data_IF_485050301145
#
_entry.id   IF_485050301145
#
_cell.length_a   1.000
_cell.length_b   1.000
_cell.length_c   1.000
_cell.angle_alpha   90.00
_cell.angle_beta   90.00
_cell.angle_gamma   90.00
#
_symmetry.space_group_name_H-M   'P 1'
#
loop_
_entity.id
_entity.type
_entity.pdbx_description
1 polymer ?
#
# COMPACT_ATOMS: atom_id res chain seq x y z
N UNK A 1 8.39 -10.08 -31.90
CA UNK A 1 8.15 -10.96 -30.77
C UNK A 1 8.31 -10.11 -29.54
N UNK A 2 7.82 -9.00 -28.69
CA UNK A 2 7.90 -7.83 -27.60
C UNK A 2 8.69 -8.81 -26.54
N UNK A 3 9.82 -8.60 -26.44
CA UNK A 3 10.72 -9.34 -25.40
C UNK A 3 9.80 -8.64 -24.14
N UNK A 4 9.22 -9.29 -22.88
CA UNK A 4 8.58 -8.65 -22.08
C UNK A 4 9.66 -8.55 -21.17
N UNK A 5 9.97 -7.28 -20.59
CA UNK A 5 11.37 -6.72 -20.05
C UNK A 5 10.83 -7.87 -18.39
N UNK A 6 11.94 -8.60 -17.40
CA UNK A 6 11.75 -9.21 -16.45
C UNK A 6 11.55 -8.12 -15.83
N UNK A 7 9.81 -8.87 -14.69
CA UNK A 7 9.39 -7.82 -13.63
C UNK A 7 10.71 -7.73 -12.43
N UNK A 8 10.72 -6.50 -11.90
CA UNK A 8 11.56 -6.14 -11.08
C UNK A 8 11.34 -7.35 -9.46
N UNK A 9 12.45 -7.06 -8.90
CA UNK A 9 12.23 -7.86 -7.56
C UNK A 9 10.96 -7.16 -6.47
N UNK A 10 10.78 -7.18 -5.78
CA UNK A 10 9.88 -6.23 -5.07
C UNK A 10 11.27 -5.83 -3.60
N UNK A 11 11.00 -4.94 -3.08
CA UNK A 11 11.82 -4.54 -1.95
C UNK A 11 11.65 -5.71 -0.43
N UNK A 12 10.56 -6.05 -0.78
CA UNK A 12 10.60 -7.28 0.38
C UNK A 12 11.28 -8.58 -0.25
N UNK A 13 11.18 -8.89 -1.73
CA UNK A 13 11.75 -10.02 -1.73
C UNK A 13 13.25 -9.95 -1.90
N UNK A 14 13.71 -8.77 -2.21
CA UNK A 14 15.55 -8.49 -1.88
C UNK A 14 15.59 -8.39 -0.42
N UNK A 15 14.90 -8.18 0.45
CA UNK A 15 14.92 -8.45 2.24
C UNK A 15 14.93 -9.94 2.43
N UNK A 16 14.49 -10.60 1.98
CA UNK A 16 14.13 -11.98 2.39
C UNK A 16 14.99 -12.93 1.43
N UNK A 17 15.55 -12.16 0.35
CA UNK A 17 16.49 -13.18 -0.58
C UNK A 17 17.42 -12.86 -0.95
N UNK A 18 18.94 -13.98 0.18
CA UNK A 18 20.20 -13.15 -0.10
C UNK A 18 20.84 -13.29 -1.56
N UNK A 19 21.96 -12.84 -1.97
CA UNK A 19 22.56 -13.15 -3.15
C UNK A 19 22.92 -14.67 -3.81
N UNK A 20 23.27 -15.35 -2.23
CA UNK A 20 23.74 -16.66 -2.54
C UNK A 20 22.61 -17.48 -2.81
N UNK A 21 21.14 -17.30 -2.35
CA UNK A 21 19.92 -17.66 -2.51
C UNK A 21 19.22 -17.21 -4.06
N UNK A 22 19.64 -16.62 -4.57
CA UNK A 22 19.02 -16.06 -5.88
C UNK A 22 20.44 -16.72 -6.82
N UNK A 23 21.61 -17.02 -6.75
CA UNK A 23 22.18 -17.78 -6.90
C UNK A 23 21.90 -19.18 -7.43
N UNK A 24 21.50 -19.54 -6.28
CA UNK A 24 21.08 -20.46 -6.28
C UNK A 24 19.99 -21.20 -7.37
N UNK A 25 18.68 -20.21 -7.41
CA UNK A 25 17.63 -19.69 -8.13
C UNK A 25 18.13 -19.94 -9.50
N UNK A 26 18.94 -19.64 -9.96
CA UNK A 26 19.56 -19.08 -11.28
C UNK A 26 19.85 -20.58 -11.60
N UNK A 27 21.03 -21.40 -10.69
CA UNK A 27 21.24 -22.88 -10.76
C UNK A 27 20.08 -23.65 -11.43
N UNK A 28 18.95 -23.45 -10.85
CA UNK A 28 18.07 -24.15 -11.02
C UNK A 28 17.34 -25.42 -11.97
N UNK A 29 17.40 -24.44 -13.28
CA UNK A 29 17.51 -25.35 -14.68
C UNK A 29 18.37 -25.59 -14.43
N UNK A 30 19.62 -25.71 -14.47
CA UNK A 30 20.84 -26.33 -14.69
C UNK A 30 20.54 -27.37 -13.69
N UNK A 31 20.23 -27.84 -12.69
CA UNK A 31 20.55 -28.81 -12.12
C UNK A 31 19.09 -29.95 -12.44
N UNK A 32 20.23 -31.36 -12.58
CA UNK A 32 19.72 -32.60 -12.97
C UNK A 32 17.69 -32.66 -12.02
N UNK A 33 17.03 -32.92 -13.01
CA UNK A 33 15.43 -33.38 -12.73
C UNK A 33 15.32 -34.30 -11.09
N UNK A 34 16.26 -35.23 -10.84
CA UNK A 34 16.29 -35.86 -9.64
C UNK A 34 16.66 -34.60 -8.39
N UNK A 35 17.47 -33.39 -8.67
CA UNK A 35 18.04 -32.46 -7.74
C UNK A 35 17.28 -31.26 -7.40
N UNK A 36 16.23 -31.25 -8.34
CA UNK A 36 15.92 -29.73 -9.15
C UNK A 36 14.44 -29.98 -7.98
N UNK A 37 14.24 -30.65 -7.41
CA UNK A 37 12.75 -30.82 -6.55
C UNK A 37 13.51 -30.20 -5.27
N UNK A 38 14.52 -31.12 -5.04
CA UNK A 38 15.10 -31.06 -3.51
C UNK A 38 15.57 -29.35 -3.30
N UNK A 39 16.56 -29.14 -4.47
CA UNK A 39 17.17 -27.64 -4.32
C UNK A 39 15.92 -26.52 -4.67
N UNK A 40 15.03 -26.45 -4.81
CA UNK A 40 13.75 -25.86 -5.30
C UNK A 40 13.43 -25.67 -3.61
N UNK A 41 13.15 -26.75 -3.09
CA UNK A 41 12.21 -26.92 -2.01
C UNK A 41 13.45 -26.51 -1.00
N UNK A 42 14.66 -26.46 -0.99
CA UNK A 42 15.78 -25.89 -0.13
C UNK A 42 15.62 -24.25 -0.50
N UNK A 43 15.44 -24.03 -1.40
CA UNK A 43 15.58 -22.38 -1.58
C UNK A 43 14.57 -21.63 -1.25
N UNK A 44 13.48 -22.23 -1.41
CA UNK A 44 11.88 -22.04 -0.53
C UNK A 44 12.08 -21.91 0.84
N UNK A 45 12.36 -22.96 1.64
CA UNK A 45 12.73 -23.37 3.04
C UNK A 45 13.31 -21.96 3.42
N UNK A 46 14.80 -21.73 2.75
CA UNK A 46 15.35 -20.39 3.74
C UNK A 46 15.06 -19.44 3.27
N UNK A 47 13.86 -18.67 2.19
CA UNK A 47 13.69 -17.81 1.93
C UNK A 47 12.60 -17.14 3.52
N UNK A 48 11.53 -18.35 3.57
CA UNK A 48 10.83 -19.02 4.93
C UNK A 48 11.79 -18.49 6.11
N UNK A 49 12.90 -18.88 6.05
CA UNK A 49 13.72 -19.02 7.45
C UNK A 49 14.03 -17.19 7.41
N UNK A 50 14.54 -16.59 6.30
CA UNK A 50 14.95 -15.49 6.58
C UNK A 50 14.04 -14.32 6.69
N UNK A 51 12.08 -14.84 5.82
CA UNK A 51 11.25 -14.41 6.41
C UNK A 51 10.97 -14.01 7.67
N UNK A 52 10.99 -15.37 8.51
CA UNK A 52 10.92 -15.04 9.86
C UNK A 52 12.29 -14.39 10.60
N UNK A 53 13.19 -14.95 10.06
CA UNK A 53 14.46 -14.01 10.77
C UNK A 53 13.93 -12.64 10.72
N UNK A 54 13.59 -11.99 9.39
CA UNK A 54 13.19 -10.82 9.22
C UNK A 54 12.40 -10.13 10.56
N UNK A 55 11.15 -11.04 10.68
CA UNK A 55 9.82 -10.36 11.17
C UNK A 55 10.39 -10.27 13.10
N UNK A 56 11.25 -11.86 13.29
CA UNK A 56 11.27 -11.84 14.59
C UNK A 56 12.25 -10.85 14.85
N UNK A 57 13.61 -10.49 14.27
CA UNK A 57 14.20 -9.40 14.16
C UNK A 57 13.48 -7.92 14.90
N UNK A 58 12.38 -8.25 14.23
CA UNK A 58 11.70 -6.58 14.27
C UNK A 58 10.11 -6.60 14.86
N UNK A 59 10.24 -7.83 15.95
CA UNK A 59 8.80 -7.27 16.95
C UNK A 59 8.30 -6.24 17.44
N UNK A 60 9.43 -6.04 17.63
CA UNK A 60 9.43 -4.06 18.31
C UNK A 60 9.35 -2.88 18.24
N UNK A 61 8.88 -2.66 16.24
CA UNK A 61 9.03 -1.44 15.66
C UNK A 61 8.46 -1.99 14.12
N UNK A 62 7.27 -2.00 14.10
CA UNK A 62 6.67 -2.63 12.65
C UNK A 62 6.54 -1.68 11.81
N UNK A 63 6.70 -0.13 11.88
CA UNK A 63 5.56 0.76 11.06
C UNK A 63 6.76 1.19 9.95
N UNK A 64 7.89 1.24 9.83
CA UNK A 64 8.83 2.60 9.10
C UNK A 64 10.38 2.10 8.37
N UNK A 65 10.79 1.18 9.72
CA UNK A 65 12.40 1.12 9.77
C UNK A 65 13.14 0.30 8.63
N UNK A 66 12.87 -0.31 7.88
CA UNK A 66 13.28 -1.79 7.15
C UNK A 66 13.03 -1.31 5.97
N UNK A 67 12.49 -0.93 5.41
CA UNK A 67 12.64 -0.22 4.14
C UNK A 67 13.52 1.02 3.93
N UNK A 68 13.83 1.93 4.95
CA UNK A 68 14.57 3.09 5.04
C UNK A 68 13.80 3.95 4.00
N UNK A 69 12.52 4.03 4.13
CA UNK A 69 11.92 4.91 3.40
C UNK A 69 10.43 5.65 4.13
N UNK A 70 11.01 6.84 4.35
CA UNK A 70 9.78 7.56 5.29
C UNK A 70 8.85 7.12 4.54
N UNK A 71 7.35 7.52 5.77
CA UNK A 71 6.37 6.42 5.48
C UNK A 71 5.85 7.82 4.32
N UNK A 72 5.15 6.97 3.14
CA UNK A 72 4.57 7.44 1.94
C UNK A 72 3.88 8.84 2.77
N UNK A 73 3.68 10.15 2.06
CA UNK A 73 3.21 11.05 2.65
C UNK A 73 1.69 11.38 2.08
N UNK A 74 1.60 10.94 0.63
CA UNK A 74 -0.03 10.91 -0.05
C UNK A 74 -0.06 9.35 -0.57
N UNK A 75 -1.47 8.85 -0.84
CA UNK A 75 -1.85 7.83 -1.64
C UNK A 75 -1.54 7.59 -2.99
N UNK A 76 -0.82 9.18 -3.68
CA UNK A 76 -0.11 9.17 -4.91
C UNK A 76 1.32 8.65 -4.82
N UNK A 77 2.11 8.92 -3.92
CA UNK A 77 3.33 7.95 -3.95
C UNK A 77 3.26 6.69 -3.43
N UNK A 78 2.47 6.35 -2.86
CA UNK A 78 2.17 4.27 -2.78
C UNK A 78 1.96 4.02 -4.19
N UNK A 79 1.19 4.93 -4.91
CA UNK A 79 0.01 4.37 -6.58
C UNK A 79 1.90 4.47 -7.13
N UNK A 80 2.53 5.77 -7.48
CA UNK A 80 3.50 5.49 -8.05
C UNK A 80 4.57 4.39 -7.72
N UNK A 81 5.29 4.14 -6.37
CA UNK A 81 6.03 3.16 -6.50
C UNK A 81 5.57 1.83 -6.78
N UNK A 82 4.24 1.76 -6.86
CA UNK A 82 3.24 0.21 -7.29
C UNK A 82 3.34 0.33 -8.79
N UNK A 83 3.52 1.14 -9.26
CA UNK A 83 3.87 1.42 -10.99
C UNK A 83 4.84 0.51 -11.35
N UNK A 84 6.15 0.62 -11.42
CA UNK A 84 6.95 -0.57 -11.53
C UNK A 84 6.96 -2.11 -11.40
N UNK A 85 5.57 -2.69 -10.72
CA UNK A 85 5.64 -3.72 -10.17
C UNK A 85 3.96 -4.54 -11.19
N UNK A 86 3.64 -3.37 -11.63
CA UNK A 86 2.26 -3.77 -12.40
C UNK A 86 2.68 -4.15 -13.85
N UNK A 87 1.22 -5.06 -13.98
CA UNK A 87 1.07 -5.29 -15.33
C UNK A 87 1.00 -3.92 -16.94
N UNK A 88 1.53 -3.60 -17.72
CA UNK A 88 0.99 -2.46 -18.08
C UNK A 88 -0.60 -2.02 -18.32
N UNK A 89 -1.09 -3.05 -18.60
CA UNK A 89 -2.88 -2.35 -18.16
C UNK A 89 -2.97 -1.75 -17.00
N UNK A 90 -2.15 -2.22 -16.05
CA UNK A 90 -2.75 -1.67 -14.48
C UNK A 90 -1.25 -0.33 -14.01
N UNK A 91 -0.54 -0.62 -15.37
CA UNK A 91 0.60 0.80 -14.77
C UNK A 91 0.14 2.38 -15.64
N UNK A 92 -0.78 1.64 -17.02
CA UNK A 92 -1.65 2.82 -17.55
C UNK A 92 -2.91 3.24 -16.84
N UNK A 93 -3.54 2.30 -16.14
CA UNK A 93 -4.70 2.58 -14.71
C UNK A 93 -3.85 4.00 -13.89
N UNK A 94 -2.78 3.58 -13.17
CA UNK A 94 -2.76 4.33 -12.49
C UNK A 94 -1.71 5.70 -12.20
N UNK A 95 -1.83 5.25 -13.84
CA UNK A 95 -1.04 6.97 -14.77
C UNK A 95 -2.27 8.32 -14.83
N UNK A 96 -3.48 6.99 -15.51
CA UNK A 96 -4.63 7.58 -15.96
C UNK A 96 -5.21 8.07 -14.33
N UNK A 97 -4.99 7.49 -13.23
CA UNK A 97 -5.19 7.82 -12.57
C UNK A 97 -4.69 9.25 -11.07
N UNK A 98 -3.64 9.05 -11.58
CA UNK A 98 -2.20 9.72 -10.99
C UNK A 98 -2.58 11.57 -11.78
N UNK A 99 -2.76 11.81 -12.99
CA UNK A 99 -3.05 12.69 -13.66
C UNK A 99 -4.80 13.55 -13.46
N UNK A 100 -5.69 12.19 -12.84
CA UNK A 100 -6.78 12.91 -12.41
C UNK A 100 -6.62 13.70 -10.99
N UNK A 101 -5.53 13.31 -9.95
CA UNK A 101 -5.60 13.55 -8.70
C UNK A 101 -4.52 15.09 -9.27
N UNK A 102 -3.57 15.06 -10.30
CA UNK A 102 -2.81 15.90 -9.92
C UNK A 102 -3.90 17.17 -10.66
N UNK A 103 -5.08 16.90 -11.38
CA UNK A 103 -5.93 18.08 -12.11
C UNK A 103 -6.55 18.82 -11.16
N UNK A 104 -6.96 17.42 -10.18
CA UNK A 104 -7.90 17.94 -9.05
C UNK A 104 -6.96 19.21 -8.14
N UNK A 105 -5.86 18.81 -7.91
CA UNK A 105 -4.69 19.82 -6.71
C UNK A 105 -4.50 20.93 -7.58
N UNK A 106 -4.26 21.32 -8.99
CA UNK A 106 -4.23 22.51 -9.82
C UNK A 106 -6.11 23.02 -9.42
N UNK A 107 -6.98 22.40 -9.86
CA UNK A 107 -8.52 22.82 -9.88
C UNK A 107 -8.87 23.49 -8.37
N UNK A 108 -7.99 23.30 -7.12
CA UNK A 108 -8.26 23.26 -5.72
C UNK A 108 -7.23 24.81 -5.58
N UNK A 109 -5.66 24.54 -5.89
CA UNK A 109 -5.39 25.59 -6.44
C UNK A 109 -5.36 26.97 -6.46
N UNK A 110 -6.27 26.66 -7.80
CA UNK A 110 -6.62 27.87 -8.51
C UNK A 110 -8.26 28.59 -7.40
N UNK A 111 -8.99 27.56 -7.19
CA UNK A 111 -10.31 27.94 -6.36
C UNK A 111 -9.82 28.40 -4.83
N UNK A 112 -8.99 28.30 -4.40
CA UNK A 112 -8.20 28.82 -2.88
C UNK A 112 -7.05 30.08 -3.32
N UNK A 113 -6.72 30.64 -5.05
CA UNK A 113 -6.18 31.47 -5.04
C UNK A 113 -7.26 32.52 -6.23
N UNK A 114 -8.58 32.04 -5.90
CA UNK A 114 -10.11 32.94 -6.38
C UNK A 114 -10.33 33.13 -4.52
N UNK A 115 -9.91 34.43 -4.07
CA UNK A 115 -10.41 35.13 -3.06
C UNK A 115 -11.45 36.30 -3.25
N UNK A 116 -12.72 35.53 -2.86
CA UNK A 116 -13.75 36.25 -2.87
C UNK A 116 -14.05 37.76 -2.62
N UNK A 117 -12.88 38.00 -1.66
CA UNK A 117 -13.16 39.48 -0.73
C UNK A 117 -12.52 40.61 -1.85
N UNK A 118 -12.10 40.21 -3.08
CA UNK A 118 -11.22 41.49 -3.73
C UNK A 118 -13.25 41.81 -5.00
N UNK A 119 -13.45 41.39 -5.31
CA UNK A 119 -14.33 41.49 -5.99
C UNK A 119 -15.75 42.27 -5.50
N UNK A 120 -15.67 43.19 -4.55
CA UNK A 120 -16.36 43.86 -3.73
C UNK A 120 -16.93 45.41 -4.61
N UNK A 121 -17.34 45.37 -5.99
CA UNK A 121 -17.96 46.58 -6.81
C UNK A 121 -19.16 45.77 -7.77
N UNK A 122 -20.19 46.04 -7.43
CA UNK A 122 -21.48 46.16 -7.82
C UNK A 122 -22.73 45.03 -8.09
N UNK A 123 -23.71 45.15 -8.02
CA UNK A 123 -24.69 43.71 -8.03
C UNK A 123 -25.78 43.32 -9.32
N UNK A 124 -26.07 42.39 -9.33
CA UNK A 124 -26.61 41.65 -10.24
C UNK A 124 -26.48 40.83 -11.18
N UNK A 125 -25.70 39.68 -10.80
CA UNK A 125 -26.51 38.72 -11.87
C UNK A 125 -26.27 37.44 -10.76
N UNK A 126 -26.76 36.19 -10.15
CA UNK A 126 -27.03 35.07 -10.11
C UNK A 126 -25.82 34.42 -11.49
N UNK A 127 -24.75 34.33 -11.58
CA UNK A 127 -24.24 33.49 -12.76
C UNK A 127 -23.41 32.75 -11.47
N UNK A 128 -24.13 31.60 -11.71
CA UNK A 128 -23.81 30.09 -11.04
C UNK A 128 -22.42 30.28 -11.44
N UNK A 129 -21.48 30.32 -10.50
CA UNK A 129 -20.19 30.28 -10.33
C UNK A 129 -19.79 28.75 -10.20
N UNK A 130 -19.77 28.44 -11.82
CA UNK A 130 -18.81 26.84 -12.08
C UNK A 130 -17.87 26.22 -11.51
N UNK A 131 -18.21 25.47 -10.46
CA UNK A 131 -16.94 25.44 -9.32
C UNK A 131 -15.90 24.87 -10.35
N UNK A 132 -14.80 25.27 -10.18
CA UNK A 132 -13.86 24.96 -11.13
C UNK A 132 -13.71 23.14 -11.30
N UNK A 133 -14.03 22.75 -10.11
CA UNK A 133 -14.19 20.88 -9.81
C UNK A 133 -15.30 20.51 -11.26
N UNK A 134 -16.00 21.12 -11.03
CA UNK A 134 -17.41 20.87 -12.15
C UNK A 134 -16.89 21.13 -13.41
N UNK A 135 -16.63 22.57 -13.67
CA UNK A 135 -16.14 22.15 -14.93
C UNK A 135 -15.15 20.95 -15.39
N UNK A 136 -14.08 20.48 -14.21
CA UNK A 136 -12.97 19.42 -14.56
C UNK A 136 -13.87 18.23 -15.23
N UNK A 137 -14.68 17.95 -14.16
CA UNK A 137 -15.68 16.84 -14.03
C UNK A 137 -16.36 16.39 -15.17
N UNK A 138 -16.89 18.09 -16.06
CA UNK A 138 -17.59 17.71 -17.29
C UNK A 138 -16.47 17.46 -18.53
N UNK A 139 -14.99 17.98 -17.90
CA UNK A 139 -14.13 17.36 -19.01
C UNK A 139 -13.40 15.99 -19.19
N UNK A 140 -14.22 15.16 -18.18
CA UNK A 140 -13.87 13.88 -17.61
C UNK A 140 -14.16 12.75 -18.31
N UNK A 141 -13.66 11.91 -18.93
CA UNK A 141 -14.24 10.55 -19.68
C UNK A 141 -15.21 9.96 -18.88
N UNK A 142 -16.32 8.46 -19.06
CA UNK A 142 -16.95 7.98 -17.99
C UNK A 142 -16.35 7.09 -16.80
N UNK A 143 -15.10 6.46 -17.72
CA UNK A 143 -13.86 5.80 -17.04
C UNK A 143 -13.51 6.62 -16.01
N UNK A 144 -13.26 7.88 -16.14
CA UNK A 144 -12.31 8.61 -15.75
C UNK A 144 -13.42 9.11 -14.35
N UNK A 145 -14.15 9.18 -14.36
CA UNK A 145 -15.38 9.62 -13.30
C UNK A 145 -15.56 8.63 -12.20
N UNK A 146 -15.57 7.04 -12.95
CA UNK A 146 -15.63 6.01 -12.65
C UNK A 146 -14.71 5.66 -11.52
N UNK A 147 -13.04 6.21 -12.07
CA UNK A 147 -12.22 6.17 -10.94
C UNK A 147 -11.86 7.15 -10.12
N UNK A 148 -12.47 8.11 -9.85
CA UNK A 148 -12.53 9.10 -9.16
C UNK A 148 -13.87 8.97 -7.71
N UNK A 149 -14.87 8.54 -8.33
CA UNK A 149 -16.04 8.05 -7.63
C UNK A 149 -15.29 7.03 -6.83
N UNK A 150 -14.29 5.60 -7.16
CA UNK A 150 -14.08 4.73 -6.60
C UNK A 150 -13.20 5.40 -5.35
N UNK A 151 -12.49 6.07 -5.52
CA UNK A 151 -11.19 7.20 -4.81
C UNK A 151 -11.76 7.53 -3.26
N UNK A 152 -13.06 8.44 -3.89
CA UNK A 152 -13.71 9.07 -2.35
C UNK A 152 -14.35 7.99 -2.16
N UNK A 153 -14.77 6.75 -2.31
CA UNK A 153 -15.13 5.85 -1.59
C UNK A 153 -14.37 5.15 -0.25
N UNK A 154 -13.13 5.01 -1.04
CA UNK A 154 -11.67 4.55 -0.11
C UNK A 154 -11.26 5.12 1.20
N UNK A 155 -11.17 6.06 0.57
CA UNK A 155 -10.33 7.58 1.47
C UNK A 155 -11.54 7.91 2.04
N UNK A 156 -12.19 8.51 1.80
CA UNK A 156 -13.26 9.38 2.50
C UNK A 156 -14.50 8.74 3.52
N UNK A 157 -14.65 7.49 2.91
CA UNK A 157 -14.92 6.38 4.26
C UNK A 157 -14.09 6.18 5.39
N UNK A 158 -12.82 6.17 5.82
CA UNK A 158 -11.90 6.03 6.86
C UNK A 158 -11.47 7.23 7.89
N UNK A 159 -12.32 8.18 7.40
CA UNK A 159 -12.35 9.26 8.63
C UNK A 159 -13.77 8.90 9.98
N UNK A 160 -14.01 7.81 9.87
CA UNK A 160 -15.63 7.50 10.65
C UNK A 160 -15.14 5.81 11.19
N UNK A 161 -13.56 5.50 11.27
CA UNK A 161 -13.64 3.88 11.97
C UNK A 161 -12.82 4.44 13.28
N UNK A 162 -13.87 4.60 14.07
CA UNK A 162 -14.06 4.85 15.62
C UNK A 162 -12.99 4.16 16.36
N UNK A 163 -11.81 4.32 16.31
CA UNK A 163 -11.00 3.98 17.31
C UNK A 163 -10.76 4.05 18.77
N UNK A 164 -12.00 3.68 19.10
CA UNK A 164 -12.51 3.49 20.26
C UNK A 164 -13.57 2.25 20.93
N UNK A 165 -12.86 1.30 20.66
CA UNK A 165 -13.49 -0.04 21.27
C UNK A 165 -12.44 -1.26 21.35
N UNK A 166 -11.82 -1.00 21.89
CA UNK A 166 -10.93 -1.69 22.83
C UNK A 166 -10.67 -1.74 23.94
N UNK A 167 -11.87 -2.35 24.46
CA UNK A 167 -12.23 -1.69 25.96
C UNK A 167 -11.01 -3.53 26.32
N UNK A 168 -9.86 -2.96 26.79
CA UNK A 168 -9.21 -4.00 27.86
C UNK A 168 -9.81 -4.89 28.56
N UNK A 169 -9.92 -6.54 28.10
CA UNK A 169 -10.26 -7.30 29.02
C UNK A 169 -9.19 -7.83 30.35
N UNK A 170 -10.01 -7.04 31.15
CA UNK A 170 -9.54 -7.40 32.64
C UNK A 170 -9.05 -8.54 32.73
N UNK A 171 -7.65 -8.63 33.56
CA UNK A 171 -6.69 -9.65 34.37
C UNK A 171 -7.79 -10.33 35.16
N UNK A 172 -7.48 -11.68 35.02
CA UNK A 172 -7.73 -12.45 35.96
C UNK A 172 -7.35 -13.98 35.88
N UNK A 173 -5.86 -13.87 35.80
CA UNK A 173 -5.12 -14.81 36.10
C UNK A 173 -4.93 -15.25 37.70
N UNK A 174 -5.82 -16.02 37.63
CA UNK A 174 -6.17 -16.91 39.25
C UNK A 174 -5.27 -17.97 39.23
N UNK A 175 -4.33 -17.89 40.15
CA UNK A 175 -2.65 -17.94 40.42
C UNK A 175 -3.19 -19.23 41.34
N UNK A 176 -3.58 -20.80 40.77
CA UNK A 176 -3.20 -22.03 41.63
C UNK A 176 -2.47 -22.75 41.81
N UNK A 177 -1.50 -22.23 42.81
CA UNK A 177 -0.83 -22.81 43.66
C UNK A 177 -1.61 -23.51 44.84
N UNK A 178 -1.83 -24.72 44.59
CA UNK A 178 -1.81 -25.74 45.92
C UNK A 178 -1.16 -27.19 45.37
N UNK A 179 -0.67 -27.95 46.45
CA UNK A 179 0.53 -29.48 46.27
C UNK A 179 -0.15 -30.65 46.17
N UNK A 180 -0.04 -31.42 45.92
CA UNK A 180 -0.86 -33.07 46.09
C UNK A 180 -0.25 -33.07 47.30
N UNK A 181 -1.59 -33.14 48.45
CA UNK A 181 -1.45 -33.81 49.86
C UNK A 181 -1.48 -35.53 49.62
N UNK A 182 -0.36 -35.88 49.75
CA UNK A 182 -0.63 -37.63 50.43
C UNK A 182 -1.82 -38.37 51.34
N UNK A 183 -2.81 -38.73 50.86
CA UNK A 183 -3.24 -39.88 51.94
C UNK A 183 -2.90 -41.28 51.19
N UNK A 184 -2.70 -42.49 52.31
CA UNK A 184 -3.00 -43.64 52.15
C UNK A 184 -3.86 -44.27 52.58
N UNK A 185 -4.78 -44.74 52.24
CA UNK A 185 -5.24 -46.21 52.28
C UNK A 185 -5.68 -47.36 51.24
#
# INVERSE_FOLDING_TARGET
MEKKLPRPMTPFDELVTPPAVQTMKLLLPYTPASGQQMLGTFIKFIELKETFAFFQKRGQQLHSQALQRPAPSSPAEILEELGPYLPPEGASALEQFSNIMQMMEMAKTFQDSFDPDVASTQPSDKKEQISPLEMMMGMLTPEQKEMFEAYNSIFSNNDNTDIRNFQKGDDIVERMDKPPGNEKY
#
